data_IF_708227949855
#
_entry.id   IF_708227949855
#
_cell.length_a   1.000
_cell.length_b   1.000
_cell.length_c   1.000
_cell.angle_alpha   90.00
_cell.angle_beta   90.00
_cell.angle_gamma   90.00
#
_symmetry.space_group_name_H-M   'P 1'
#
loop_
_entity.id
_entity.type
_entity.pdbx_description
1 polymer ?
#
# COMPACT_ATOMS: atom_id res chain seq x y z
N UNK A 1 21.82 64.86 7.06
CA UNK A 1 21.74 63.76 6.29
C UNK A 1 22.15 62.57 7.65
N UNK A 2 21.35 61.38 8.14
CA UNK A 2 21.42 60.56 8.97
C UNK A 2 21.46 59.06 8.41
N UNK A 3 22.37 58.02 8.50
CA UNK A 3 21.91 57.19 9.68
C UNK A 3 22.82 56.42 10.44
N UNK A 4 22.99 56.64 11.93
CA UNK A 4 22.49 55.90 12.39
C UNK A 4 23.00 54.59 12.88
N UNK A 5 23.32 54.35 13.78
CA UNK A 5 24.36 52.75 14.34
C UNK A 5 22.78 51.88 14.83
N UNK A 6 23.22 50.63 14.54
CA UNK A 6 21.97 49.39 14.69
C UNK A 6 22.56 48.69 15.52
N UNK A 7 22.41 47.90 16.43
CA UNK A 7 22.16 46.98 17.65
C UNK A 7 21.88 45.85 17.44
N UNK A 8 22.88 44.56 17.69
CA UNK A 8 22.83 43.16 17.14
C UNK A 8 22.26 42.87 18.36
N UNK A 9 20.80 41.71 17.67
CA UNK A 9 20.30 41.29 18.68
C UNK A 9 20.23 39.78 18.28
N UNK A 10 20.89 38.89 19.03
CA UNK A 10 20.97 37.80 18.85
C UNK A 10 19.46 37.18 19.15
N UNK A 11 18.73 36.37 18.44
CA UNK A 11 17.46 35.84 18.89
C UNK A 11 17.79 34.33 18.54
N UNK A 12 17.82 33.40 19.70
CA UNK A 12 17.78 32.53 19.72
C UNK A 12 17.03 31.90 19.64
N UNK A 13 16.27 31.52 18.74
CA UNK A 13 15.01 30.94 18.84
C UNK A 13 15.01 29.42 18.77
N UNK A 14 14.09 28.93 19.69
CA UNK A 14 13.86 27.67 20.90
C UNK A 14 13.24 26.98 19.61
N UNK A 15 14.05 25.84 19.23
CA UNK A 15 13.47 24.75 18.19
C UNK A 15 12.29 23.83 19.33
N UNK A 16 11.12 24.35 18.48
CA UNK A 16 9.90 23.43 19.63
C UNK A 16 10.31 22.23 18.98
N UNK A 17 10.81 21.05 19.00
CA UNK A 17 11.04 19.70 18.90
C UNK A 17 9.62 19.19 18.95
N UNK A 18 8.92 19.44 17.99
CA UNK A 18 7.65 18.37 17.78
C UNK A 18 8.02 16.80 17.89
N UNK A 19 7.85 16.92 18.91
CA UNK A 19 7.97 15.35 19.08
C UNK A 19 6.80 14.38 18.69
N UNK A 20 6.93 13.98 17.74
CA UNK A 20 5.83 13.35 16.52
C UNK A 20 5.88 11.95 17.84
N UNK A 21 4.63 12.29 18.37
CA UNK A 21 4.47 11.09 19.17
C UNK A 21 3.91 10.11 18.25
N UNK A 22 4.22 8.79 18.17
CA UNK A 22 3.57 7.45 17.18
C UNK A 22 2.42 7.30 17.56
N UNK A 23 1.50 8.26 17.04
CA UNK A 23 -0.21 8.33 16.99
C UNK A 23 -0.04 6.45 17.07
N UNK A 24 -0.60 5.40 17.17
CA UNK A 24 -1.40 4.30 16.98
C UNK A 24 -1.96 4.28 16.10
N UNK A 25 -2.12 4.95 15.06
CA UNK A 25 -2.95 4.98 13.40
C UNK A 25 -1.77 3.86 12.80
N UNK A 26 -2.93 3.70 11.39
CA UNK A 26 -1.59 2.71 10.65
C UNK A 26 -0.42 3.42 10.81
N UNK A 27 1.14 2.73 10.74
CA UNK A 27 2.41 2.88 10.56
C UNK A 27 2.23 3.55 9.30
N UNK A 28 3.53 4.55 9.33
CA UNK A 28 3.65 5.07 7.50
C UNK A 28 3.73 3.98 6.51
N UNK A 29 4.60 3.13 7.14
CA UNK A 29 5.20 1.94 6.18
C UNK A 29 3.61 1.20 5.35
N UNK A 30 2.84 0.79 7.31
CA UNK A 30 0.99 0.18 6.50
C UNK A 30 0.65 1.36 5.52
N UNK A 31 0.45 2.53 5.67
CA UNK A 31 -0.12 3.34 4.49
C UNK A 31 0.40 3.53 3.50
N UNK A 32 1.75 3.74 3.35
CA UNK A 32 2.48 3.51 1.75
C UNK A 32 2.18 2.31 1.47
N UNK A 33 1.48 1.60 1.30
CA UNK A 33 1.32 0.09 0.66
C UNK A 33 0.19 0.32 -0.11
N UNK A 34 -0.60 1.46 0.45
CA UNK A 34 -1.68 1.76 -0.84
C UNK A 34 -1.17 2.96 -2.51
N UNK A 35 -0.24 2.87 -1.92
CA UNK A 35 0.57 3.94 -2.69
C UNK A 35 1.58 2.83 -3.81
N UNK A 36 2.36 1.77 -2.97
CA UNK A 36 3.07 0.56 -3.22
C UNK A 36 2.28 -0.17 -3.83
N UNK A 37 1.83 -0.24 -3.80
CA UNK A 37 0.95 -2.16 -4.40
C UNK A 37 0.61 -1.84 -5.74
N UNK A 38 0.04 -0.65 -6.07
CA UNK A 38 -0.41 -0.68 -8.03
C UNK A 38 0.82 -1.04 -8.44
N UNK A 39 1.99 -0.18 -8.26
CA UNK A 39 3.58 -0.27 -8.92
C UNK A 39 4.01 -1.61 -8.28
N UNK A 40 3.80 -2.87 -7.66
CA UNK A 40 4.38 -3.84 -7.31
C UNK A 40 5.35 -3.81 -6.55
N UNK A 41 5.38 -2.90 -5.86
CA UNK A 41 6.51 -3.02 -4.23
C UNK A 41 7.82 -2.56 -5.29
N UNK A 42 7.97 -1.59 -5.87
CA UNK A 42 9.35 -1.23 -6.85
C UNK A 42 10.29 -0.83 -5.96
N UNK A 43 11.15 -0.15 -6.68
CA UNK A 43 11.92 0.22 -5.69
C UNK A 43 11.68 1.70 -4.70
N UNK A 44 12.54 1.26 -3.15
CA UNK A 44 11.84 2.52 -2.67
C UNK A 44 10.42 1.65 -1.79
N UNK A 45 10.01 0.86 -1.91
CA UNK A 45 8.83 0.64 -1.38
C UNK A 45 9.19 -0.88 -0.55
N UNK A 46 10.17 -1.44 -0.18
CA UNK A 46 10.72 -2.40 0.28
C UNK A 46 9.77 -2.17 2.21
N UNK A 47 10.04 -1.51 2.73
CA UNK A 47 9.44 -0.93 4.08
C UNK A 47 7.57 -1.43 3.91
N UNK A 48 6.93 -1.02 3.27
CA UNK A 48 5.70 -1.01 2.84
C UNK A 48 5.37 -2.42 2.52
N UNK A 49 6.29 -3.16 1.85
CA UNK A 49 6.15 -4.38 1.23
C UNK A 49 5.96 -5.31 2.82
N UNK A 50 7.08 -4.90 3.78
CA UNK A 50 7.22 -5.94 4.99
C UNK A 50 6.25 -5.72 5.58
N UNK A 51 5.93 -4.09 5.52
CA UNK A 51 4.58 -4.15 6.50
C UNK A 51 3.40 -4.97 5.67
N UNK A 52 3.05 -4.97 4.77
CA UNK A 52 2.05 -5.98 3.32
C UNK A 52 2.01 -7.49 4.19
N UNK A 53 3.30 -8.13 3.67
CA UNK A 53 3.79 -9.17 3.84
C UNK A 53 3.40 -9.57 5.75
N UNK A 54 3.94 -8.88 6.55
CA UNK A 54 3.28 -8.79 8.10
C UNK A 54 2.37 -8.76 8.63
N UNK A 55 1.52 -7.81 7.94
CA UNK A 55 -0.37 -8.21 7.94
C UNK A 55 -0.57 -9.29 7.26
N UNK A 56 -0.37 -9.85 6.25
CA UNK A 56 -0.70 -10.82 5.96
C UNK A 56 -0.39 -12.31 7.33
N UNK A 57 0.49 -12.46 7.35
CA UNK A 57 1.17 -13.08 8.15
C UNK A 57 0.48 -13.53 9.93
N UNK A 58 -0.04 -12.05 9.71
CA UNK A 58 -0.90 -11.66 11.39
C UNK A 58 -2.79 -12.52 11.28
N UNK A 59 -2.87 -12.51 10.01
CA UNK A 59 -3.74 -12.63 9.61
C UNK A 59 -5.08 -11.47 9.44
N UNK A 60 -4.37 -10.39 9.29
CA UNK A 60 -4.65 -9.31 8.94
C UNK A 60 -5.01 -8.90 7.64
N UNK A 61 -5.85 -8.13 7.65
CA UNK A 61 -6.35 -7.54 6.18
C UNK A 61 -4.70 -6.75 5.62
N UNK A 62 -4.51 -6.93 3.99
CA UNK A 62 -3.36 -6.67 3.39
C UNK A 62 -2.84 -5.26 3.67
N UNK A 63 -4.03 -4.03 3.66
CA UNK A 63 -3.81 -3.29 4.07
C UNK A 63 -4.98 -2.08 5.08
N UNK A 64 -4.28 -2.05 5.99
CA UNK A 64 -5.20 -0.70 7.05
C UNK A 64 -6.03 -0.56 6.18
N UNK A 65 -7.59 0.01 6.70
CA UNK A 65 -8.03 1.24 6.22
C UNK A 65 -7.74 2.47 5.70
N UNK A 66 -8.30 2.62 4.57
CA UNK A 66 -8.10 3.51 3.93
C UNK A 66 -7.77 5.13 4.78
N UNK A 67 -9.26 5.34 5.82
CA UNK A 67 -9.75 6.19 6.30
C UNK A 67 -8.47 6.50 7.60
N UNK A 68 -7.72 5.21 8.21
CA UNK A 68 -6.34 5.69 8.97
C UNK A 68 -5.10 6.13 7.82
N UNK A 69 -5.41 6.03 6.86
CA UNK A 69 -4.00 7.03 6.16
C UNK A 69 -4.07 7.94 5.71
N UNK A 70 -5.23 8.05 5.18
CA UNK A 70 -5.92 9.16 4.40
C UNK A 70 -5.84 10.72 5.32
N UNK A 71 -4.69 10.79 5.97
CA UNK A 71 -4.29 12.34 6.84
C UNK A 71 -4.86 13.68 5.70
N UNK A 72 -5.61 14.45 6.27
CA UNK A 72 -6.10 15.74 5.66
C UNK A 72 -5.37 16.50 4.53
N UNK A 73 -4.06 15.77 4.63
CA UNK A 73 -2.86 16.75 3.44
C UNK A 73 -3.55 16.16 2.28
N UNK A 74 -4.13 17.20 1.51
CA UNK A 74 -4.80 17.65 0.00
C UNK A 74 -6.17 16.94 -0.38
N UNK A 75 -6.97 17.80 -0.07
CA UNK A 75 -8.24 18.23 -1.14
C UNK A 75 -7.56 17.90 -2.76
N UNK A 76 -6.69 18.25 -2.98
CA UNK A 76 -6.65 17.74 -4.16
C UNK A 76 -6.15 16.72 -4.57
N UNK A 77 -5.69 15.56 -3.98
CA UNK A 77 -5.70 13.82 -4.04
C UNK A 77 -7.08 13.64 -4.24
N UNK A 78 -7.76 14.04 -3.21
CA UNK A 78 -8.37 12.85 -2.81
C UNK A 78 -9.89 12.99 -3.99
N UNK A 79 -9.90 14.57 -4.18
CA UNK A 79 -10.73 14.68 -5.38
C UNK A 79 -10.56 14.71 -6.52
N UNK A 80 -8.74 14.62 -6.96
CA UNK A 80 -8.51 13.79 -7.91
C UNK A 80 -8.54 12.33 -8.73
N UNK A 81 -8.58 12.12 -7.56
CA UNK A 81 -8.12 10.17 -7.12
C UNK A 81 -9.33 9.21 -7.04
N UNK A 82 -10.63 9.65 -6.79
CA UNK A 82 -11.70 9.22 -6.62
C UNK A 82 -11.81 7.89 -5.59
N UNK A 83 -12.57 7.27 -5.50
CA UNK A 83 -12.64 6.13 -4.76
C UNK A 83 -11.46 4.98 -4.48
N UNK A 84 -11.09 4.99 -3.46
CA UNK A 84 -9.47 3.97 -3.40
C UNK A 84 -10.46 2.86 -2.80
N UNK A 85 -9.88 1.65 -3.02
CA UNK A 85 -10.97 0.30 -2.26
C UNK A 85 -9.71 -0.72 -2.97
N UNK A 86 -9.53 -1.69 -1.88
CA UNK A 86 -8.82 -2.84 -1.73
C UNK A 86 -9.56 -3.94 -1.80
N UNK A 87 -9.23 -5.16 -2.86
CA UNK A 87 -9.65 -6.42 -2.90
C UNK A 87 -8.66 -6.79 -2.39
N UNK A 88 -9.28 -8.01 -1.93
CA UNK A 88 -8.27 -9.55 -2.11
C UNK A 88 -9.25 -10.65 -2.35
N UNK A 89 -8.40 -11.56 -2.84
CA UNK A 89 -9.22 -12.65 -3.62
C UNK A 89 -8.28 -13.98 -4.25
N UNK A 90 -8.51 -14.82 -4.85
CA UNK A 90 -7.65 -15.98 -5.12
C UNK A 90 -8.17 -16.08 -6.44
N UNK A 91 -6.74 -16.49 -6.97
CA UNK A 91 -6.66 -16.49 -8.94
C UNK A 91 -5.73 -18.05 -9.11
N UNK A 92 -5.37 -17.82 -10.38
CA UNK A 92 -4.42 -19.15 -10.82
C UNK A 92 -2.98 -18.80 -11.09
N UNK A 93 -2.05 -19.36 -10.73
CA UNK A 93 -0.79 -19.23 -11.63
C UNK A 93 -0.86 -20.64 -12.52
N UNK A 94 -0.44 -20.74 -13.49
CA UNK A 94 -0.24 -21.98 -14.59
C UNK A 94 0.85 -21.89 -14.93
N UNK A 95 1.86 -22.72 -15.37
CA UNK A 95 3.19 -22.75 -15.65
C UNK A 95 2.90 -22.81 -17.02
N UNK A 96 3.91 -21.58 -17.71
CA UNK A 96 3.83 -21.06 -18.92
C UNK A 96 3.11 -20.25 -19.08
N UNK A 97 1.99 -19.73 -18.56
CA UNK A 97 1.23 -18.52 -19.12
C UNK A 97 1.15 -17.49 -17.59
N UNK A 98 1.91 -18.39 -16.60
CA UNK A 98 2.07 -16.99 -15.40
C UNK A 98 0.60 -16.89 -14.58
N UNK A 99 0.19 -15.79 -14.28
CA UNK A 99 -1.43 -15.88 -13.29
C UNK A 99 -1.96 -15.03 -14.11
N UNK A 100 -3.75 -15.30 -13.75
CA UNK A 100 -4.66 -15.49 -13.72
C UNK A 100 -5.87 -15.08 -13.15
N UNK A 101 -6.31 -14.10 -13.40
CA UNK A 101 -7.34 -13.56 -12.59
C UNK A 101 -8.67 -14.51 -12.49
N UNK A 102 -8.45 -15.51 -12.43
CA UNK A 102 -9.65 -16.55 -12.13
C UNK A 102 -9.56 -17.56 -11.44
N UNK A 103 -10.01 -17.83 -10.21
CA UNK A 103 -9.46 -18.95 -9.16
C UNK A 103 -9.95 -20.04 -9.74
N UNK A 104 -10.66 -20.84 -10.91
CA UNK A 104 -11.02 -21.93 -11.44
C UNK A 104 -10.44 -21.87 -13.09
N UNK A 105 -9.23 -21.30 -13.07
CA UNK A 105 -8.26 -21.53 -14.05
C UNK A 105 -8.00 -22.72 -13.81
N UNK A 106 -7.64 -22.71 -12.21
CA UNK A 106 -6.58 -24.09 -11.84
C UNK A 106 -7.57 -24.96 -11.41
N UNK A 107 -8.26 -26.09 -11.22
CA UNK A 107 -8.98 -27.11 -10.98
C UNK A 107 -7.88 -27.95 -10.44
N UNK A 108 -8.15 -28.50 -9.30
CA UNK A 108 -7.71 -28.84 -7.83
C UNK A 108 -8.78 -30.34 -7.71
N UNK A 109 -8.54 -31.82 -8.59
CA UNK A 109 -9.26 -32.70 -8.08
C UNK A 109 -8.88 -33.34 -6.43
N UNK A 110 -10.01 -34.16 -6.19
CA UNK A 110 -9.63 -34.60 -4.76
C UNK A 110 -8.35 -35.54 -4.60
N UNK A 111 -7.72 -36.24 -5.49
CA UNK A 111 -6.65 -36.68 -5.49
C UNK A 111 -5.58 -36.02 -5.50
N UNK A 112 -5.48 -34.16 -5.71
CA UNK A 112 -4.56 -33.66 -5.51
C UNK A 112 -3.64 -33.20 -7.01
N UNK A 113 -4.56 -34.05 -7.98
CA UNK A 113 -4.20 -33.68 -9.35
C UNK A 113 -4.84 -32.39 -9.44
N UNK A 114 -4.13 -31.41 -10.59
CA UNK A 114 -4.30 -30.14 -10.97
C UNK A 114 -4.30 -29.68 -12.59
N UNK A 115 -5.31 -29.09 -12.76
CA UNK A 115 -5.36 -29.11 -14.07
C UNK A 115 -5.94 -27.40 -14.59
N UNK A 116 -4.66 -26.89 -15.68
CA UNK A 116 -3.72 -27.41 -15.66
C UNK A 116 -2.35 -28.12 -15.03
N UNK A 117 -1.88 -28.93 -15.38
CA UNK A 117 -0.69 -29.82 -14.99
C UNK A 117 -0.11 -29.01 -14.14
N UNK A 118 0.17 -28.95 -12.96
CA UNK A 118 0.92 -28.19 -11.89
C UNK A 118 0.79 -26.77 -12.08
N UNK A 119 -0.74 -26.10 -11.96
CA UNK A 119 -1.39 -25.48 -11.94
C UNK A 119 -1.30 -24.98 -10.08
N UNK A 120 -1.50 -23.43 -9.55
CA UNK A 120 -2.22 -23.59 -8.45
C UNK A 120 -2.98 -22.47 -8.46
N UNK A 121 -3.81 -22.11 -7.19
CA UNK A 121 -4.39 -21.19 -6.65
C UNK A 121 -3.37 -20.61 -5.65
N UNK A 122 -3.57 -18.71 -5.94
CA UNK A 122 -2.58 -17.98 -5.12
C UNK A 122 -3.57 -17.12 -4.83
N UNK A 123 -3.37 -16.17 -3.66
CA UNK A 123 -4.13 -15.29 -3.06
C UNK A 123 -3.34 -13.92 -4.02
N UNK A 124 -4.40 -13.19 -4.04
CA UNK A 124 -4.20 -11.53 -4.51
C UNK A 124 -4.76 -10.48 -3.97
N UNK A 125 -3.68 -9.31 -4.02
CA UNK A 125 -4.75 -8.29 -3.23
C UNK A 125 -4.22 -6.86 -4.59
N UNK A 126 -5.30 -6.53 -4.65
CA UNK A 126 -5.30 -5.34 -5.55
C UNK A 126 -5.85 -3.75 -5.22
N UNK A 127 -5.82 -3.01 -5.89
CA UNK A 127 -6.02 -1.39 -5.94
C UNK A 127 -6.92 -1.46 -6.84
N UNK A 128 -8.44 -0.69 -6.61
CA UNK A 128 -9.42 -0.01 -7.41
C UNK A 128 -9.61 1.53 -6.92
N UNK A 129 -9.36 1.86 -8.22
CA UNK A 129 -9.83 3.28 -8.24
C UNK A 129 -11.47 3.28 -9.13
N UNK A 130 -12.32 3.93 -8.63
CA UNK A 130 -13.99 3.85 -8.78
C UNK A 130 -14.26 2.43 -9.71
N UNK A 131 -14.02 1.67 -8.95
CA UNK A 131 -14.35 0.06 -9.59
C UNK A 131 -13.11 -0.41 -10.84
N UNK A 132 -12.30 0.77 -10.76
CA UNK A 132 -11.02 0.16 -11.85
C UNK A 132 -9.99 -0.65 -11.75
N UNK A 133 -9.53 -1.54 -11.64
CA UNK A 133 -8.43 -1.76 -11.34
C UNK A 133 -7.06 -1.20 -11.46
N UNK A 134 -6.07 -0.72 -10.34
CA UNK A 134 -5.36 0.20 -10.08
C UNK A 134 -3.88 -0.45 -10.88
N UNK A 135 -2.91 -0.60 -11.57
CA UNK A 135 -1.52 -1.23 -11.67
C UNK A 135 -1.95 -2.75 -11.66
N UNK A 136 -0.96 -3.34 -11.00
CA UNK A 136 -0.78 -4.99 -10.71
C UNK A 136 -1.23 -5.14 -9.73
N UNK A 137 -1.96 -6.71 -9.39
CA UNK A 137 -1.80 -7.37 -7.98
C UNK A 137 -1.34 -7.90 -7.97
N UNK A 138 -0.74 -8.21 -6.14
CA UNK A 138 0.02 -8.52 -5.73
C UNK A 138 -0.39 -9.54 -5.14
N UNK A 139 0.38 -10.88 -5.39
CA UNK A 139 0.39 -12.17 -5.73
C UNK A 139 1.13 -12.90 -4.42
N UNK A 140 0.71 -13.48 -3.42
CA UNK A 140 1.56 -14.32 -2.11
C UNK A 140 0.52 -15.80 -1.86
#
# INVERSE_FOLDING_TARGET
>A
MKPTTTIIALSFAVPLLAISLPSRAASQDECAIWLCLPAGFGQGCDAAKSAFKKRIRKGKSPLPSFSSCATDTGDSLGSAVGELTQKSGVASWIPGQGYVMDADACRISWNGHTRPSGCRRVSYTAIYQNGVMLGSPQFY
#
